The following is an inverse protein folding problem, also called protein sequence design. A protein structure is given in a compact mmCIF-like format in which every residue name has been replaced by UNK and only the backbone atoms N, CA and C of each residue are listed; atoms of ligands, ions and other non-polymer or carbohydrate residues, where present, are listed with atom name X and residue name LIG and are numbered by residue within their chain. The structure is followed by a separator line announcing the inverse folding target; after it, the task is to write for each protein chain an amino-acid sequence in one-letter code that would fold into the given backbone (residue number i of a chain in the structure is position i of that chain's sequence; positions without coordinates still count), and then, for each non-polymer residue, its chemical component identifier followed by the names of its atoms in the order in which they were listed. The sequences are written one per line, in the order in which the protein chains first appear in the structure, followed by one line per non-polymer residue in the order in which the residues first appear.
data_IF_368322672271
#
_entry.id   IF_368322672271
#
_cell.length_a   1.000
_cell.length_b   1.000
_cell.length_c   1.000
_cell.angle_alpha   90.00
_cell.angle_beta   90.00
_cell.angle_gamma   90.00
#
_symmetry.space_group_name_H-M   'P 1'
#
loop_
_entity.id
_entity.type
_entity.pdbx_description
1 polymer ?
#
# COMPACT_ATOMS: atom_id res chain seq x y z
N UNK A 1 -23.26 -48.56 -33.60
CA UNK A 1 -22.95 -48.60 -32.45
C UNK A 1 -22.02 -47.64 -32.05
N UNK A 2 -21.61 -46.97 -33.05
CA UNK A 2 -20.35 -46.37 -32.65
C UNK A 2 -20.57 -44.86 -32.74
N UNK A 3 -21.74 -44.25 -33.02
CA UNK A 3 -22.30 -42.74 -32.81
C UNK A 3 -22.39 -42.52 -31.56
N UNK A 4 -22.98 -43.17 -30.67
CA UNK A 4 -23.74 -42.68 -29.44
C UNK A 4 -21.93 -42.56 -28.76
N UNK A 5 -20.96 -43.28 -28.89
CA UNK A 5 -20.36 -43.26 -27.82
C UNK A 5 -18.94 -42.50 -28.22
N UNK A 6 -19.11 -41.63 -29.33
CA UNK A 6 -18.52 -40.57 -29.71
C UNK A 6 -18.95 -39.54 -29.23
N UNK A 7 -20.32 -39.15 -29.17
CA UNK A 7 -20.73 -38.41 -28.61
C UNK A 7 -21.07 -37.86 -27.43
N UNK A 8 -20.87 -39.12 -26.38
CA UNK A 8 -20.66 -39.36 -25.06
C UNK A 8 -19.34 -38.96 -24.76
N UNK A 9 -18.47 -39.51 -25.33
CA UNK A 9 -17.10 -39.12 -25.09
C UNK A 9 -16.48 -37.74 -25.60
N UNK A 10 -17.00 -37.02 -26.53
CA UNK A 10 -17.01 -35.70 -26.84
C UNK A 10 -17.29 -34.60 -25.74
N UNK A 11 -18.57 -35.16 -25.05
CA UNK A 11 -19.27 -34.74 -23.99
C UNK A 11 -18.96 -34.80 -22.55
N UNK A 12 -18.15 -35.75 -22.52
CA UNK A 12 -16.97 -35.59 -21.42
C UNK A 12 -15.94 -35.30 -21.57
N UNK A 13 -14.94 -35.14 -22.87
CA UNK A 13 -14.20 -33.97 -22.94
C UNK A 13 -14.20 -32.63 -22.90
N UNK A 14 -15.40 -32.37 -23.16
CA UNK A 14 -16.05 -30.57 -22.91
C UNK A 14 -15.96 -30.27 -20.94
N UNK A 15 -16.78 -30.72 -20.88
CA UNK A 15 -17.04 -31.62 -19.43
C UNK A 15 -15.61 -30.94 -19.01
N UNK A 16 -14.75 -32.08 -18.95
CA UNK A 16 -13.85 -31.91 -18.52
C UNK A 16 -12.94 -30.53 -18.87
N UNK A 17 -12.81 -30.15 -19.94
CA UNK A 17 -12.12 -28.97 -20.68
C UNK A 17 -12.88 -27.37 -19.59
N UNK A 18 -14.70 -27.52 -20.06
CA UNK A 18 -14.72 -26.50 -19.45
C UNK A 18 -14.67 -26.51 -17.91
N UNK A 19 -14.52 -27.39 -17.22
CA UNK A 19 -14.26 -27.76 -15.36
C UNK A 19 -12.85 -27.29 -15.13
N UNK A 20 -11.78 -27.37 -16.20
CA UNK A 20 -10.24 -27.17 -16.03
C UNK A 20 -10.15 -25.37 -16.49
N UNK A 21 -10.91 -25.23 -17.31
CA UNK A 21 -10.72 -24.08 -17.75
C UNK A 21 -11.76 -22.55 -16.49
N UNK A 22 -12.33 -23.29 -15.59
CA UNK A 22 -13.26 -22.34 -15.02
C UNK A 22 -12.62 -21.84 -13.95
N UNK A 23 -11.36 -22.04 -13.38
CA UNK A 23 -10.69 -20.94 -12.81
C UNK A 23 -9.72 -20.01 -13.28
N UNK A 24 -9.20 -20.27 -14.53
CA UNK A 24 -8.58 -19.75 -15.44
C UNK A 24 -9.86 -18.19 -15.73
N UNK A 25 -10.80 -19.26 -16.13
CA UNK A 25 -12.16 -17.95 -16.30
C UNK A 25 -12.58 -17.19 -15.34
N UNK A 26 -12.76 -17.54 -14.03
CA UNK A 26 -12.94 -16.53 -13.04
C UNK A 26 -11.52 -15.96 -12.73
N UNK A 27 -10.37 -16.48 -12.33
CA UNK A 27 -9.42 -15.62 -12.82
C UNK A 27 -9.20 -14.15 -13.96
N UNK A 28 -9.45 -14.67 -14.85
CA UNK A 28 -9.63 -13.56 -15.38
C UNK A 28 -10.41 -12.47 -15.61
N UNK A 29 -11.72 -12.84 -14.58
CA UNK A 29 -12.50 -11.78 -14.45
C UNK A 29 -12.29 -11.07 -13.10
N UNK A 30 -11.45 -11.13 -12.21
CA UNK A 30 -10.73 -11.13 -10.68
C UNK A 30 -9.43 -10.37 -11.11
N UNK A 31 -9.62 -8.75 -11.72
CA UNK A 31 -8.85 -7.99 -11.82
C UNK A 31 -7.39 -7.77 -11.00
N UNK A 32 -6.46 -8.32 -11.36
CA UNK A 32 -5.34 -8.33 -10.54
C UNK A 32 -4.79 -6.82 -9.99
N UNK A 33 -4.96 -5.79 -11.10
CA UNK A 33 -4.65 -4.52 -10.97
C UNK A 33 -5.59 -3.97 -9.87
N UNK A 34 -6.34 -4.33 -9.61
CA UNK A 34 -7.42 -3.91 -8.56
C UNK A 34 -7.11 -4.17 -7.09
N UNK A 35 -6.78 -5.14 -7.37
CA UNK A 35 -6.17 -5.69 -5.93
C UNK A 35 -5.44 -5.37 -5.31
N UNK A 36 -3.84 -5.43 -6.48
CA UNK A 36 -2.79 -4.23 -6.04
C UNK A 36 -3.16 -2.97 -5.51
N UNK A 37 -3.64 -2.25 -6.65
CA UNK A 37 -4.57 -0.53 -6.02
C UNK A 37 -4.78 -0.70 -4.87
N UNK A 38 -5.83 -1.47 -4.47
CA UNK A 38 -6.40 -0.99 -2.86
C UNK A 38 -5.51 -1.89 -2.29
N UNK A 39 -4.37 -2.49 -2.33
CA UNK A 39 -3.43 -2.89 -1.03
C UNK A 39 -2.33 -1.55 -1.21
N UNK A 40 -1.48 -1.26 -2.18
CA UNK A 40 -0.97 0.44 -2.10
C UNK A 40 -1.80 1.41 -1.74
N UNK A 41 -3.09 1.67 -2.13
CA UNK A 41 -3.90 2.55 -1.12
C UNK A 41 -4.29 2.63 0.09
N UNK A 42 -3.93 1.45 0.71
CA UNK A 42 -3.93 0.92 2.27
C UNK A 42 -2.64 0.99 2.54
N UNK A 43 -1.42 0.68 1.65
CA UNK A 43 -0.53 1.31 2.17
C UNK A 43 0.41 2.57 2.57
N UNK A 44 -0.26 3.26 1.60
CA UNK A 44 -0.22 4.55 1.36
C UNK A 44 -0.84 5.56 2.17
N UNK A 45 -2.13 5.65 3.07
CA UNK A 45 -2.61 6.01 4.31
C UNK A 45 -1.64 5.91 5.15
N UNK A 46 -0.98 7.20 5.77
CA UNK A 46 0.04 6.90 6.92
C UNK A 46 -0.81 6.32 7.16
N UNK A 47 0.07 5.52 8.33
CA UNK A 47 -0.51 4.60 9.51
C UNK A 47 -0.14 4.65 10.88
N UNK A 48 0.10 6.32 10.79
CA UNK A 48 0.71 7.12 11.63
C UNK A 48 0.14 7.95 11.79
N UNK A 49 -1.55 8.48 12.13
CA UNK A 49 -2.03 9.78 12.58
C UNK A 49 -3.09 9.17 13.64
N UNK A 50 -3.49 8.19 13.91
CA UNK A 50 -4.18 7.55 15.12
C UNK A 50 -3.63 7.36 16.18
N UNK A 51 -2.37 7.63 16.43
CA UNK A 51 -1.15 7.70 18.01
C UNK A 51 -0.38 8.84 17.61
N UNK A 52 -1.36 10.18 17.80
CA UNK A 52 -0.66 11.36 18.72
C UNK A 52 -1.83 12.17 18.98
N UNK A 53 -1.86 12.12 20.33
CA UNK A 53 -2.04 13.25 21.15
C UNK A 53 -1.41 14.45 21.04
N UNK A 54 -1.21 15.41 19.89
CA UNK A 54 -0.85 16.30 18.91
C UNK A 54 -1.36 17.46 20.05
N UNK A 55 -1.55 17.52 21.28
CA UNK A 55 -1.95 18.87 21.81
C UNK A 55 -1.11 18.59 23.26
N UNK A 56 -0.01 18.94 23.29
CA UNK A 56 0.93 19.34 24.33
C UNK A 56 2.59 19.12 24.43
N UNK A 57 2.82 20.31 23.31
CA UNK A 57 3.80 21.29 24.14
C UNK A 57 3.96 22.28 23.10
N UNK A 58 3.41 23.51 23.33
CA UNK A 58 3.86 24.87 23.02
C UNK A 58 4.75 25.20 23.75
N UNK A 59 6.09 24.78 23.92
CA UNK A 59 7.28 24.89 24.60
C UNK A 59 7.84 25.35 23.34
N UNK A 60 8.36 26.73 23.46
CA UNK A 60 9.14 27.58 22.37
C UNK A 60 9.22 27.10 21.16
N UNK A 61 8.68 27.04 20.10
CA UNK A 61 9.00 27.18 18.54
C UNK A 61 10.23 27.96 18.13
N UNK A 62 11.71 27.55 18.32
CA UNK A 62 12.47 28.16 17.77
C UNK A 62 13.02 27.36 16.23
N UNK A 63 12.82 28.64 15.65
CA UNK A 63 13.29 28.33 13.99
C UNK A 63 15.16 28.27 14.06
N UNK A 64 15.34 27.77 12.89
CA UNK A 64 16.51 27.35 12.60
C UNK A 64 16.66 29.14 11.78
N UNK A 65 17.95 29.84 11.86
CA UNK A 65 18.38 30.89 11.47
C UNK A 65 18.91 30.62 9.99
N UNK A 66 19.68 29.18 9.63
CA UNK A 66 20.18 29.09 8.69
C UNK A 66 18.97 28.53 7.48
N UNK A 67 17.94 27.76 7.74
CA UNK A 67 17.06 27.12 6.59
C UNK A 67 15.44 27.41 6.83
N UNK A 68 15.08 28.26 8.56
CA UNK A 68 13.79 28.85 9.00
C UNK A 68 12.69 27.34 9.37
N UNK A 69 13.29 26.38 9.17
CA UNK A 69 12.81 25.45 9.83
C UNK A 69 12.46 25.50 11.03
N UNK A 70 11.14 24.63 11.83
CA UNK A 70 10.99 25.17 13.47
C UNK A 70 12.07 23.85 14.01
N UNK A 71 12.82 24.27 15.05
CA UNK A 71 13.89 23.15 15.83
C UNK A 71 12.55 22.62 17.07
N UNK A 72 12.97 21.24 17.57
CA UNK A 72 12.24 21.08 18.50
C UNK A 72 13.03 20.88 19.49
N UNK A 73 12.62 21.56 20.84
CA UNK A 73 13.92 21.74 22.31
C UNK A 73 14.87 20.75 22.65
N UNK A 74 14.37 19.70 22.25
CA UNK A 74 15.49 18.62 22.21
C UNK A 74 16.25 18.31 21.10
N UNK A 75 16.29 18.95 20.06
CA UNK A 75 17.28 18.87 18.50
C UNK A 75 18.26 19.29 18.86
N UNK A 76 19.39 18.46 18.81
CA UNK A 76 20.75 19.20 18.92
C UNK A 76 21.31 19.84 17.41
N UNK A 77 20.69 18.94 16.83
CA UNK A 77 20.98 19.70 15.06
C UNK A 77 19.48 19.76 14.36
N UNK A 78 19.72 20.63 13.08
CA UNK A 78 18.43 20.62 12.61
C UNK A 78 18.35 19.70 11.55
N UNK A 79 17.22 19.32 11.72
CA UNK A 79 16.35 18.39 10.37
C UNK A 79 16.23 18.27 9.34
N UNK A 80 16.33 19.70 9.01
CA UNK A 80 16.48 20.52 7.83
C UNK A 80 17.50 20.85 7.00
N UNK A 81 18.47 21.15 7.90
CA UNK A 81 19.95 21.43 7.18
C UNK A 81 21.24 21.09 8.04
N UNK A 82 20.83 20.54 9.17
CA UNK A 82 21.96 19.31 9.38
C UNK A 82 22.88 20.28 10.64
N UNK A 83 22.82 21.64 10.49
CA UNK A 83 23.47 22.84 11.13
C UNK A 83 23.06 22.60 12.72
N UNK A 84 23.89 22.77 13.55
CA UNK A 84 23.92 22.05 15.05
C UNK A 84 23.13 23.54 16.01
N UNK A 85 22.70 23.09 16.71
CA UNK A 85 21.44 24.24 17.60
C UNK A 85 22.11 24.84 18.83
N UNK A 86 23.12 24.48 19.15
CA UNK A 86 24.04 25.18 20.09
C UNK A 86 24.36 26.41 19.45
N UNK A 87 24.90 26.29 18.15
CA UNK A 87 25.39 28.08 17.71
C UNK A 87 24.26 28.62 17.28
N UNK A 88 22.89 28.40 17.46
CA UNK A 88 21.88 29.31 16.81
C UNK A 88 20.76 29.53 18.17
N UNK A 89 21.46 29.61 19.02
CA UNK A 89 20.84 30.52 20.96
C UNK A 89 21.16 31.90 20.63
#
# INVERSE_FOLDING_TARGET
MTGASLLIGAALAVATAAYLARPFRAARREDPGRSIERWVTAARVPQGLESAPAVASAAEARFCRECGRALTPDSRFCAGCGTPVEGQR
#
